data_IF_443984909663
#
_entry.id   IF_443984909663
#
_cell.length_a   1.000
_cell.length_b   1.000
_cell.length_c   1.000
_cell.angle_alpha   90.00
_cell.angle_beta   90.00
_cell.angle_gamma   90.00
#
_symmetry.space_group_name_H-M   'P 1'
#
loop_
_entity.id
_entity.type
_entity.pdbx_description
1 polymer ?
#
# COMPACT_ATOMS: atom_id res chain seq x y z
N UNK A 1 2.48 32.85 -20.71
CA UNK A 1 3.15 32.41 -18.79
C UNK A 1 4.56 32.12 -19.54
N UNK A 2 5.39 32.40 -17.99
CA UNK A 2 6.46 32.08 -17.92
C UNK A 2 7.22 30.68 -16.84
N UNK A 3 5.94 30.14 -16.79
CA UNK A 3 6.39 29.22 -15.25
C UNK A 3 4.85 28.18 -16.34
N UNK A 4 6.08 26.61 -15.63
CA UNK A 4 4.61 25.39 -15.95
C UNK A 4 4.51 24.95 -14.37
N UNK A 5 3.36 24.33 -14.85
CA UNK A 5 3.28 23.32 -13.08
C UNK A 5 3.37 21.91 -13.51
N UNK A 6 3.96 21.32 -12.89
CA UNK A 6 4.42 19.79 -12.26
C UNK A 6 3.82 19.30 -11.71
N UNK A 7 2.75 18.68 -11.86
CA UNK A 7 2.39 17.50 -10.37
C UNK A 7 2.92 16.27 -10.77
N UNK A 8 3.20 15.32 -8.90
CA UNK A 8 2.69 13.70 -9.41
C UNK A 8 2.07 13.69 -7.95
N UNK A 9 1.48 12.56 -8.21
CA UNK A 9 0.45 12.39 -7.45
C UNK A 9 1.18 10.57 -6.92
N UNK A 10 0.70 10.48 -5.52
CA UNK A 10 1.29 9.10 -4.65
C UNK A 10 -0.39 8.61 -4.03
N UNK A 11 -0.75 7.56 -4.51
CA UNK A 11 -1.87 7.29 -4.03
C UNK A 11 -1.67 5.70 -3.80
N UNK A 12 -2.33 5.96 -2.15
CA UNK A 12 -2.35 4.34 -1.57
C UNK A 12 -3.92 3.54 -1.92
N UNK A 13 -3.81 2.67 -1.94
CA UNK A 13 -4.95 1.96 -2.44
C UNK A 13 -5.37 0.29 -1.37
N UNK A 14 -6.24 0.31 -0.82
CA UNK A 14 -6.41 -0.56 0.13
C UNK A 14 -7.25 -1.99 -0.77
N UNK A 15 -6.34 -3.13 -1.07
CA UNK A 15 -6.54 -4.12 -1.64
C UNK A 15 -8.18 -4.94 -0.77
N UNK A 16 -8.99 -4.77 -1.32
CA UNK A 16 -9.88 -5.63 -0.63
C UNK A 16 -10.27 -7.35 -0.80
N UNK A 17 -9.65 -7.67 0.30
CA UNK A 17 -8.80 -9.03 0.54
C UNK A 17 -9.33 -9.48 1.78
N UNK A 18 -9.83 -10.90 2.51
CA UNK A 18 -10.50 -11.56 3.50
C UNK A 18 -9.33 -11.15 4.30
N UNK A 19 -8.23 -11.12 3.97
CA UNK A 19 -6.34 -11.32 5.30
C UNK A 19 -5.87 -10.91 4.89
N UNK A 20 -5.30 -10.00 6.12
CA UNK A 20 -4.04 -9.29 5.72
C UNK A 20 -2.99 -9.70 4.57
N UNK A 21 -2.15 -9.07 4.20
CA UNK A 21 -0.92 -8.88 2.95
C UNK A 21 0.10 -10.16 4.13
N UNK A 22 0.75 -9.92 5.27
CA UNK A 22 1.47 -11.13 5.54
C UNK A 22 1.36 -12.06 6.96
N UNK A 23 -0.41 -11.80 6.87
CA UNK A 23 -0.77 -12.20 8.20
C UNK A 23 -2.10 -13.10 7.96
N UNK A 24 -2.71 -14.01 9.08
CA UNK A 24 -3.87 -14.69 8.69
C UNK A 24 -5.24 -13.94 9.52
N UNK A 25 -4.61 -12.05 9.62
CA UNK A 25 -5.87 -11.89 10.66
C UNK A 25 -6.63 -11.49 9.39
N UNK A 26 -8.13 -11.07 9.38
CA UNK A 26 -9.40 -10.57 8.81
C UNK A 26 -8.38 -8.73 8.86
N UNK A 27 -8.88 -8.49 7.61
CA UNK A 27 -9.26 -6.91 7.12
C UNK A 27 -10.48 -6.08 6.99
N UNK A 28 -11.03 -7.20 7.93
CA UNK A 28 -12.90 -6.35 8.26
C UNK A 28 -12.29 -5.05 9.25
N UNK A 29 -13.15 -4.17 8.72
CA UNK A 29 -13.33 -2.40 9.45
C UNK A 29 -14.25 -2.74 10.28
N UNK A 30 -14.13 -1.63 11.34
CA UNK A 30 -15.18 -1.21 12.39
C UNK A 30 -15.25 -2.47 12.88
N UNK A 31 -14.23 -3.36 13.64
CA UNK A 31 -14.14 -4.08 14.79
C UNK A 31 -13.47 -3.35 15.95
N UNK A 32 -13.62 -3.93 17.04
CA UNK A 32 -13.18 -3.40 18.21
C UNK A 32 -11.34 -3.68 18.20
N UNK A 33 -10.76 -2.48 19.14
CA UNK A 33 -9.42 -1.80 19.02
C UNK A 33 -8.83 -3.33 19.15
N UNK A 34 -7.44 -3.56 18.44
CA UNK A 34 -6.71 -5.07 18.40
C UNK A 34 -7.35 -6.30 18.69
N UNK A 35 -8.62 -6.68 18.10
CA UNK A 35 -9.03 -7.69 17.81
C UNK A 35 -9.18 -8.63 16.70
N UNK A 36 -8.73 -8.29 15.41
CA UNK A 36 -8.28 -8.15 14.13
C UNK A 36 -6.82 -7.87 14.11
N UNK A 37 -5.84 -8.98 14.78
CA UNK A 37 -4.39 -9.40 14.65
C UNK A 37 -3.82 -10.55 15.51
N UNK A 38 -2.75 -10.57 15.17
CA UNK A 38 -2.08 -12.01 15.34
C UNK A 38 -0.51 -11.99 15.50
N UNK A 39 -0.06 -12.20 16.43
CA UNK A 39 1.38 -11.91 16.50
C UNK A 39 2.27 -11.57 15.67
N UNK A 40 1.74 -11.95 14.00
CA UNK A 40 2.83 -11.31 12.89
C UNK A 40 2.24 -10.07 12.90
N UNK A 41 1.37 -9.57 12.95
CA UNK A 41 1.22 -8.12 13.33
C UNK A 41 1.53 -7.12 14.31
N UNK A 42 1.27 -8.01 15.55
CA UNK A 42 2.06 -7.06 17.08
C UNK A 42 3.52 -7.44 16.71
N UNK A 43 4.27 -8.11 15.78
CA UNK A 43 5.52 -7.80 15.83
C UNK A 43 6.36 -8.64 16.47
N UNK A 44 6.16 -9.43 17.05
CA UNK A 44 6.28 -10.36 18.25
C UNK A 44 7.53 -10.85 18.15
N UNK A 45 8.78 -11.40 18.83
CA UNK A 45 10.03 -12.31 18.82
C UNK A 45 9.72 -13.77 17.74
N UNK A 46 10.44 -13.94 16.96
CA UNK A 46 10.07 -15.12 16.26
C UNK A 46 9.16 -15.09 15.13
N UNK A 47 8.23 -14.29 14.90
CA UNK A 47 7.32 -14.23 13.96
C UNK A 47 8.04 -14.15 12.22
N UNK A 48 7.17 -14.94 11.58
CA UNK A 48 7.62 -14.67 10.12
C UNK A 48 6.44 -14.49 9.24
N UNK A 49 6.60 -13.50 8.31
CA UNK A 49 5.50 -13.10 6.89
C UNK A 49 5.28 -14.57 6.06
N UNK A 50 4.04 -14.40 6.00
CA UNK A 50 3.52 -14.94 4.98
C UNK A 50 2.43 -14.56 3.63
N UNK A 51 2.90 -14.63 2.67
CA UNK A 51 2.46 -13.27 1.43
C UNK A 51 0.82 -13.77 1.48
N UNK A 52 -0.17 -12.88 1.09
CA UNK A 52 -1.29 -13.22 0.51
C UNK A 52 -1.24 -13.01 -0.88
N UNK A 53 -1.47 -14.59 -1.61
CA UNK A 53 -2.30 -14.63 -2.72
C UNK A 53 -2.88 -14.11 -3.56
N UNK A 54 -4.31 -13.60 -3.21
CA UNK A 54 -4.89 -12.54 -3.49
C UNK A 54 -4.56 -11.08 -3.36
N UNK A 55 -3.64 -10.72 -2.81
CA UNK A 55 -3.44 -9.76 -3.27
C UNK A 55 -2.51 -8.89 -4.14
N UNK A 56 -1.45 -10.71 -4.71
CA UNK A 56 -1.18 -11.04 -5.91
C UNK A 56 -2.08 -10.63 -7.01
N UNK A 57 -2.91 -11.53 -7.18
CA UNK A 57 -3.60 -11.82 -8.11
C UNK A 57 -4.51 -10.02 -8.25
N UNK A 58 -5.11 -8.97 -7.16
CA UNK A 58 -5.48 -7.53 -7.10
C UNK A 58 -3.98 -6.92 -8.30
N UNK A 59 -3.19 -7.03 -7.50
CA UNK A 59 -2.26 -6.17 -8.06
C UNK A 59 -1.91 -6.24 -9.57
N UNK A 60 -1.58 -7.53 -10.42
CA UNK A 60 -1.91 -8.16 -11.33
C UNK A 60 -2.72 -7.32 -12.37
N UNK A 61 -4.14 -7.70 -11.95
CA UNK A 61 -5.31 -7.35 -12.51
C UNK A 61 -5.24 -5.56 -12.63
N UNK A 62 -4.88 -4.88 -11.68
CA UNK A 62 -4.60 -3.51 -11.66
C UNK A 62 -3.86 -3.13 -12.92
N UNK A 63 -2.17 -4.00 -12.75
CA UNK A 63 -1.29 -3.36 -13.76
C UNK A 63 -1.11 -4.04 -14.97
N UNK A 64 -2.34 -5.18 -15.54
CA UNK A 64 -3.10 -4.96 -16.86
C UNK A 64 -4.58 -3.88 -16.85
N UNK A 65 -5.15 -3.59 -15.93
CA UNK A 65 -6.05 -2.84 -16.38
C UNK A 65 -5.34 -0.92 -16.62
N UNK A 66 -4.24 -1.43 -15.90
CA UNK A 66 -3.94 0.43 -16.96
C UNK A 66 -2.72 0.14 -17.66
N UNK A 67 -2.58 -1.04 -18.14
CA UNK A 67 -1.59 -1.35 -19.76
C UNK A 67 -0.27 -1.28 -19.23
N UNK A 68 0.68 -1.81 -17.78
CA UNK A 68 1.86 -1.94 -17.19
C UNK A 68 2.55 -3.00 -17.29
N UNK A 69 3.88 -3.07 -17.74
CA UNK A 69 4.18 -4.12 -17.15
C UNK A 69 4.38 -5.21 -16.09
N UNK A 70 3.70 -6.40 -16.21
CA UNK A 70 4.02 -6.96 -14.71
C UNK A 70 5.01 -8.35 -14.72
N UNK A 71 6.04 -7.51 -13.46
CA UNK A 71 6.94 -8.16 -13.53
C UNK A 71 7.42 -9.48 -13.34
N UNK A 72 8.06 -10.60 -13.64
CA UNK A 72 8.10 -11.67 -13.38
C UNK A 72 8.88 -12.36 -12.58
N UNK A 73 9.39 -10.97 -11.94
CA UNK A 73 10.50 -11.39 -10.73
C UNK A 73 9.83 -10.02 -9.81
N UNK A 74 9.75 -9.39 -8.51
CA UNK A 74 9.38 -8.93 -7.98
C UNK A 74 9.86 -8.89 -5.95
N UNK A 75 10.23 -8.31 -5.67
CA UNK A 75 11.18 -8.68 -3.89
C UNK A 75 10.72 -8.05 -3.33
N UNK A 76 10.34 -8.65 -2.27
CA UNK A 76 9.86 -7.66 -1.12
C UNK A 76 11.12 -7.23 -0.11
N UNK A 77 11.20 -5.50 0.35
CA UNK A 77 12.00 -5.13 0.79
C UNK A 77 11.71 -4.72 2.46
N UNK A 78 12.62 -4.10 2.91
CA UNK A 78 12.49 -3.30 4.54
C UNK A 78 12.70 -2.18 4.52
N UNK A 79 11.30 -1.29 4.60
CA UNK A 79 11.83 0.61 4.50
C UNK A 79 11.44 0.66 6.26
N UNK A 80 12.78 1.09 6.89
CA UNK A 80 12.68 0.81 8.08
C UNK A 80 12.87 2.38 8.89
N UNK A 81 12.07 2.33 9.58
CA UNK A 81 11.33 3.75 10.63
C UNK A 81 10.75 3.02 11.76
N UNK A 82 10.85 4.31 12.66
CA UNK A 82 10.48 3.96 14.36
C UNK A 82 9.01 4.81 14.18
N UNK A 83 7.48 4.17 14.38
CA UNK A 83 6.37 4.97 14.95
C UNK A 83 5.40 4.01 15.70
N UNK A 84 4.93 4.11 16.14
CA UNK A 84 4.33 3.63 17.37
C UNK A 84 3.00 2.56 16.82
N UNK A 85 2.82 3.00 15.52
CA UNK A 85 1.91 2.07 14.92
C UNK A 85 2.26 1.13 13.77
N UNK A 86 3.99 1.11 13.84
CA UNK A 86 4.35 0.07 13.23
C UNK A 86 5.26 -0.75 14.05
N UNK A 87 4.38 -1.61 14.48
CA UNK A 87 5.33 -2.61 15.57
C UNK A 87 6.39 -3.31 15.61
N UNK A 88 6.78 -3.56 13.73
CA UNK A 88 8.20 -4.60 13.79
C UNK A 88 9.40 -3.29 13.77
N UNK A 89 9.47 -2.09 13.47
CA UNK A 89 10.14 -1.20 12.99
C UNK A 89 10.95 -0.96 11.79
N UNK A 90 9.78 -1.67 11.16
CA UNK A 90 9.99 -1.87 9.53
C UNK A 90 8.46 -1.78 9.03
N UNK A 91 8.00 -1.39 7.69
CA UNK A 91 7.47 -2.02 6.35
C UNK A 91 8.01 -2.45 5.71
N UNK A 92 7.59 -3.92 5.33
CA UNK A 92 7.66 -4.58 4.17
C UNK A 92 7.20 -3.96 3.15
N UNK A 93 7.47 -4.04 2.39
CA UNK A 93 7.50 -3.32 0.59
C UNK A 93 7.95 -3.78 -0.51
N UNK A 94 8.04 -2.61 -1.66
CA UNK A 94 8.91 -3.45 -2.57
C UNK A 94 9.61 -2.41 -3.08
N UNK A 95 10.93 -1.74 -3.21
CA UNK A 95 11.66 -0.87 -3.80
C UNK A 95 12.51 -0.90 -5.13
N UNK A 96 13.17 -2.19 -5.12
CA UNK A 96 13.81 -2.50 -5.92
C UNK A 96 13.27 -2.64 -7.24
N UNK A 97 12.33 -3.68 -7.09
CA UNK A 97 11.50 -4.45 -8.00
C UNK A 97 10.04 -4.62 -7.84
N UNK A 98 9.37 -3.34 -8.25
CA UNK A 98 7.76 -3.63 -8.22
C UNK A 98 7.58 -4.65 -8.75
N UNK A 99 5.80 -5.16 -8.19
CA UNK A 99 4.87 -6.11 -8.80
C UNK A 99 4.70 -5.45 -10.20
N UNK A 100 4.19 -4.17 -10.33
CA UNK A 100 4.04 -3.26 -11.53
C UNK A 100 5.21 -2.36 -11.99
N UNK A 101 5.29 -2.46 -13.02
CA UNK A 101 5.99 -1.15 -13.68
C UNK A 101 5.46 -0.32 -15.01
N UNK A 102 5.38 0.88 -14.95
CA UNK A 102 4.60 1.45 -15.61
C UNK A 102 3.51 1.79 -16.02
N UNK A 103 2.46 1.86 -17.30
CA UNK A 103 1.37 1.77 -17.11
C UNK A 103 0.95 3.60 -17.42
N UNK A 104 -0.53 3.67 -17.60
CA UNK A 104 -0.89 4.88 -17.95
C UNK A 104 -2.50 4.32 -17.87
N UNK A 105 -3.11 6.17 -17.41
CA UNK A 105 -4.77 6.66 -17.03
C UNK A 105 -4.85 7.60 -18.28
N UNK A 106 -6.02 7.09 -18.97
CA UNK A 106 -6.29 8.41 -19.70
C UNK A 106 -7.55 9.26 -18.80
N UNK A 107 -7.33 10.33 -18.79
CA UNK A 107 -8.61 11.46 -18.49
C UNK A 107 -8.44 12.39 -19.16
N UNK A 108 -10.16 12.93 -19.12
CA UNK A 108 -10.68 13.81 -20.53
C UNK A 108 -10.39 15.41 -19.30
N UNK A 109 -10.14 16.07 -20.29
CA UNK A 109 -9.82 17.48 -19.60
C UNK A 109 -10.47 18.54 -20.71
N UNK A 110 -11.67 19.21 -20.56
CA UNK A 110 -12.26 20.55 -21.36
C UNK A 110 -12.59 19.26 -22.87
N UNK A 111 -12.97 18.27 -23.17
CA UNK A 111 -13.27 17.39 -23.73
C UNK A 111 -12.32 16.80 -24.95
N UNK A 112 -11.04 17.11 -24.47
CA UNK A 112 -9.64 16.91 -24.92
C UNK A 112 -9.15 15.81 -24.11
N UNK A 113 -8.93 14.33 -24.78
CA UNK A 113 -7.74 13.03 -23.79
C UNK A 113 -6.88 13.52 -23.38
N UNK A 114 -6.22 13.07 -22.37
CA UNK A 114 -4.81 13.45 -21.57
C UNK A 114 -4.22 12.00 -20.93
N UNK A 115 -3.34 11.94 -21.56
CA UNK A 115 -2.39 10.22 -20.44
C UNK A 115 -1.70 10.76 -19.27
N UNK A 116 -1.98 10.57 -18.47
CA UNK A 116 -0.93 9.95 -17.18
C UNK A 116 -0.40 9.40 -16.96
N UNK A 117 0.76 9.12 -17.32
CA UNK A 117 1.29 7.57 -17.32
C UNK A 117 1.89 7.73 -15.62
N UNK A 118 1.84 6.22 -15.02
CA UNK A 118 2.25 5.55 -14.01
C UNK A 118 3.48 5.36 -14.00
N UNK A 119 4.52 5.49 -12.96
CA UNK A 119 6.01 5.12 -12.77
C UNK A 119 6.02 3.61 -12.21
N UNK A 120 4.76 3.03 -11.30
CA UNK A 120 5.16 2.00 -10.72
C UNK A 120 3.60 1.59 -10.00
N UNK A 121 3.26 0.61 -9.49
CA UNK A 121 2.69 0.16 -8.17
C UNK A 121 3.16 -1.24 -7.40
N UNK A 122 3.33 -0.94 -6.57
CA UNK A 122 4.19 -2.11 -5.76
C UNK A 122 3.03 -2.41 -3.88
N UNK A 123 2.95 -3.62 -3.85
CA UNK A 123 2.77 -4.10 -2.69
C UNK A 123 3.32 -3.85 -1.56
N UNK A 124 1.99 -3.36 -0.40
CA UNK A 124 3.23 -2.75 0.92
C UNK A 124 2.15 -3.49 1.73
N UNK A 125 2.67 -3.40 3.34
CA UNK A 125 1.67 -3.70 4.26
C UNK A 125 1.17 -2.45 4.50
N UNK A 126 0.22 -2.46 5.64
CA UNK A 126 -0.34 -0.94 6.03
C UNK A 126 -0.32 -0.73 7.86
N UNK A 127 0.31 0.57 8.27
CA UNK A 127 0.56 0.75 9.55
C UNK A 127 -0.68 0.60 9.86
N UNK A 128 -0.83 0.20 11.74
CA UNK A 128 -1.68 0.82 12.45
C UNK A 128 -2.42 2.14 12.83
N UNK A 129 -3.54 2.37 13.20
CA UNK A 129 -3.66 3.52 13.77
C UNK A 129 -3.45 3.87 15.37
N UNK A 130 -3.28 4.95 15.31
CA UNK A 130 -2.91 5.78 16.58
C UNK A 130 -4.26 6.97 16.66
N UNK A 131 -4.80 6.88 18.13
CA UNK A 131 -5.88 7.33 18.77
C UNK A 131 -4.74 8.68 19.47
N UNK A 132 -4.99 9.63 19.43
CA UNK A 132 -4.56 10.49 20.69
C UNK A 132 -5.44 11.16 21.79
N UNK A 133 -5.39 10.42 22.96
CA UNK A 133 -6.88 11.29 23.56
C UNK A 133 -5.92 12.09 24.98
N UNK A 134 -6.46 13.08 25.33
CA UNK A 134 -6.21 14.37 26.22
C UNK A 134 -6.19 15.61 25.65
N UNK A 135 -5.76 15.97 24.04
CA UNK A 135 -6.08 17.62 23.94
C UNK A 135 -6.87 17.97 24.34
N UNK A 136 -6.38 18.44 25.80
CA UNK A 136 -7.51 19.78 25.99
C UNK A 136 -6.98 20.93 25.27
N UNK A 137 -7.72 21.71 24.44
CA UNK A 137 -7.93 23.06 23.25
C UNK A 137 -7.21 22.28 22.05
N UNK A 138 -8.06 22.68 20.90
CA UNK A 138 -8.72 24.01 20.86
C UNK A 138 -9.47 24.08 20.05
N UNK A 139 -10.98 24.87 20.84
CA UNK A 139 -12.18 25.46 20.35
C UNK A 139 -11.85 26.92 20.12
#
# INVERSE_FOLDING_TARGET
>A
MSWECVIGLEAHVQLSTETKLFSRASTSFGQEPNTNVNLVDCGLPGVLPTVNKNAFYKAIRFGLAVDADINQTSLFDRKNYFYPDLPKGYQITQMELPIVSGGKVEIEIEGAKKIINLTRAHLEEDAGKSIHEGMAGTG
#
